data_IF_053161415736
#
_entry.id   IF_053161415736
#
_cell.length_a   1.000
_cell.length_b   1.000
_cell.length_c   1.000
_cell.angle_alpha   90.00
_cell.angle_beta   90.00
_cell.angle_gamma   90.00
#
_symmetry.space_group_name_H-M   'P 1'
#
loop_
_entity.id
_entity.type
_entity.pdbx_description
1 polymer ?
#
# COMPACT_ATOMS: atom_id res chain seq x y z
N UNK A 1 0.23 -74.23 32.15
CA UNK A 1 -0.47 -73.40 30.82
C UNK A 1 -0.93 -71.58 30.99
N UNK A 2 -1.49 -71.33 31.80
CA UNK A 2 -2.84 -70.60 32.40
C UNK A 2 -1.53 -69.44 32.55
N UNK A 3 -0.84 -69.46 33.89
CA UNK A 3 0.22 -68.47 34.17
C UNK A 3 1.21 -67.73 32.97
N UNK A 4 1.64 -69.03 32.19
CA UNK A 4 1.99 -68.01 30.96
C UNK A 4 1.61 -67.89 30.50
N UNK A 5 -0.16 -67.45 30.24
CA UNK A 5 -0.44 -66.72 29.34
C UNK A 5 -1.20 -65.78 29.96
N UNK A 6 -1.01 -65.37 30.77
CA UNK A 6 -1.41 -64.44 31.87
C UNK A 6 -0.25 -63.03 31.86
N UNK A 7 0.70 -63.41 31.70
CA UNK A 7 2.24 -63.16 31.84
C UNK A 7 2.39 -62.37 30.32
N UNK A 8 1.94 -63.25 29.54
CA UNK A 8 2.41 -62.72 27.93
C UNK A 8 1.23 -61.65 27.25
N UNK A 9 0.18 -61.84 28.20
CA UNK A 9 -1.26 -60.76 27.51
C UNK A 9 -0.67 -59.71 28.30
N UNK A 10 0.21 -59.60 29.76
CA UNK A 10 0.25 -58.11 30.48
C UNK A 10 1.55 -57.61 29.83
N UNK A 11 2.66 -58.30 29.27
CA UNK A 11 3.70 -58.16 28.37
C UNK A 11 3.37 -57.34 27.08
N UNK A 12 2.19 -57.49 26.73
CA UNK A 12 1.65 -57.33 25.19
C UNK A 12 1.17 -56.13 25.47
N UNK A 13 0.02 -55.93 26.50
CA UNK A 13 -0.29 -54.61 26.91
C UNK A 13 0.69 -53.76 27.26
N UNK A 14 1.56 -53.87 28.28
CA UNK A 14 2.23 -53.16 28.81
C UNK A 14 3.19 -52.73 27.76
N UNK A 15 3.33 -53.89 26.25
CA UNK A 15 4.05 -52.96 25.30
C UNK A 15 3.31 -51.99 24.25
N UNK A 16 2.08 -52.35 24.33
CA UNK A 16 1.14 -51.20 23.18
C UNK A 16 1.17 -50.07 24.13
N UNK A 17 0.65 -50.28 24.99
CA UNK A 17 0.24 -48.67 26.50
C UNK A 17 1.93 -47.79 25.62
N UNK A 18 2.79 -48.57 25.95
CA UNK A 18 4.53 -47.99 25.57
C UNK A 18 4.29 -47.42 24.30
N UNK A 19 4.22 -48.35 23.13
CA UNK A 19 4.64 -47.82 22.07
C UNK A 19 3.34 -46.68 21.70
N UNK A 20 1.91 -46.99 22.17
CA UNK A 20 1.07 -45.47 22.02
C UNK A 20 1.35 -43.77 22.35
N UNK A 21 2.29 -44.37 23.66
CA UNK A 21 2.33 -42.96 24.39
C UNK A 21 3.91 -42.47 24.06
N UNK A 22 4.81 -43.08 23.06
CA UNK A 22 5.64 -42.57 22.44
C UNK A 22 5.28 -42.18 21.27
N UNK A 23 4.42 -42.57 20.30
CA UNK A 23 3.82 -42.15 19.42
C UNK A 23 3.03 -40.65 19.87
N UNK A 24 2.32 -40.52 20.54
CA UNK A 24 1.65 -39.50 21.14
C UNK A 24 2.91 -38.29 21.48
N UNK A 25 3.60 -38.69 22.23
CA UNK A 25 4.71 -37.74 22.38
C UNK A 25 5.84 -37.50 21.25
N UNK A 26 5.51 -37.93 20.43
CA UNK A 26 6.54 -37.45 18.82
C UNK A 26 5.92 -37.27 18.18
N UNK A 27 4.63 -37.42 18.50
CA UNK A 27 3.53 -36.46 17.41
C UNK A 27 2.92 -34.91 17.87
N UNK A 28 3.48 -35.07 19.48
CA UNK A 28 3.08 -33.84 19.91
C UNK A 28 4.73 -32.32 19.95
N UNK A 29 5.86 -33.22 19.32
CA UNK A 29 7.49 -32.51 19.58
C UNK A 29 7.07 -32.05 18.06
N UNK A 30 6.51 -32.96 17.13
CA UNK A 30 6.27 -33.09 15.68
C UNK A 30 5.85 -31.38 15.37
N UNK A 31 4.34 -31.68 15.99
CA UNK A 31 3.42 -30.42 15.79
C UNK A 31 4.32 -29.03 16.72
N UNK A 32 4.79 -28.81 18.00
CA UNK A 32 5.10 -27.57 18.16
C UNK A 32 6.51 -27.47 17.41
N UNK A 33 6.89 -28.52 16.56
CA UNK A 33 7.68 -27.92 15.51
C UNK A 33 7.42 -27.24 14.31
N UNK A 34 6.19 -28.21 13.92
CA UNK A 34 5.34 -27.03 12.69
C UNK A 34 4.85 -25.71 13.26
N UNK A 35 4.53 -25.58 14.37
CA UNK A 35 4.13 -24.29 15.06
C UNK A 35 5.07 -23.28 15.26
N UNK A 36 5.99 -23.69 15.80
CA UNK A 36 7.26 -22.92 16.00
C UNK A 36 7.93 -22.43 14.28
N UNK A 37 7.73 -23.22 13.60
CA UNK A 37 9.00 -22.61 12.28
C UNK A 37 7.49 -21.92 11.61
N UNK A 38 6.44 -22.18 11.56
CA UNK A 38 5.79 -21.21 11.32
C UNK A 38 5.51 -19.77 11.71
N UNK A 39 5.74 -19.64 13.48
CA UNK A 39 5.71 -18.30 13.87
C UNK A 39 7.14 -17.41 13.55
N UNK A 40 7.80 -18.15 13.17
CA UNK A 40 9.27 -18.08 12.91
C UNK A 40 9.07 -17.08 11.65
N UNK A 41 8.62 -17.94 10.93
CA UNK A 41 8.50 -17.18 8.87
C UNK A 41 7.61 -16.06 9.36
N UNK A 42 6.29 -16.46 10.17
CA UNK A 42 6.04 -15.15 9.90
C UNK A 42 6.46 -14.04 10.64
N UNK A 43 6.78 -14.00 11.64
CA UNK A 43 8.17 -13.02 12.53
C UNK A 43 9.32 -12.66 11.40
N UNK A 44 9.79 -13.27 10.51
CA UNK A 44 10.94 -13.31 9.80
C UNK A 44 10.20 -12.46 8.56
N UNK A 45 8.64 -12.46 8.04
CA UNK A 45 8.08 -11.46 6.83
C UNK A 45 7.76 -10.51 7.51
N UNK A 46 7.28 -10.48 8.68
CA UNK A 46 6.71 -8.75 9.53
C UNK A 46 8.34 -8.24 9.79
N UNK A 47 9.53 -8.94 10.41
CA UNK A 47 10.50 -8.26 10.06
C UNK A 47 11.38 -7.47 8.97
N UNK A 48 11.44 -8.33 8.06
CA UNK A 48 11.19 -8.06 7.02
C UNK A 48 10.82 -7.04 6.07
N UNK A 49 9.40 -6.77 6.41
CA UNK A 49 8.57 -5.87 5.38
C UNK A 49 8.21 -4.60 6.21
N UNK A 50 7.76 -4.97 7.49
CA UNK A 50 7.73 -3.51 8.54
C UNK A 50 8.24 -2.20 8.67
N UNK A 51 9.79 -1.90 8.20
CA UNK A 51 10.28 -0.91 8.13
C UNK A 51 10.03 -0.45 6.57
N UNK A 52 9.65 -0.88 5.84
CA UNK A 52 8.99 -0.65 4.23
C UNK A 52 7.41 -0.38 4.42
N UNK A 53 6.72 -0.86 5.18
CA UNK A 53 5.25 -0.53 5.55
C UNK A 53 5.56 0.68 6.53
N UNK A 54 6.18 0.99 7.22
CA UNK A 54 6.39 2.43 7.93
C UNK A 54 7.05 3.27 7.15
N UNK A 55 7.96 3.18 6.41
CA UNK A 55 8.37 4.43 4.87
C UNK A 55 7.36 4.98 4.22
N UNK A 56 6.11 3.36 4.04
CA UNK A 56 5.32 3.75 2.83
C UNK A 56 3.95 4.65 3.57
N UNK A 57 3.73 4.43 4.97
CA UNK A 57 2.85 5.01 5.96
C UNK A 57 2.76 6.48 6.23
N UNK A 58 5.00 6.68 6.34
CA UNK A 58 5.01 8.02 6.72
C UNK A 58 4.90 8.89 5.30
N UNK A 59 5.05 8.51 3.89
CA UNK A 59 5.18 9.06 2.54
C UNK A 59 3.87 8.96 2.42
N UNK A 60 2.60 8.94 2.65
CA UNK A 60 1.50 8.78 2.84
C UNK A 60 1.10 7.74 1.48
N UNK A 61 1.26 6.87 1.25
CA UNK A 61 0.80 5.67 0.39
C UNK A 61 -0.30 4.48 1.19
N UNK A 62 0.15 4.41 2.15
CA UNK A 62 -0.76 3.78 3.29
C UNK A 62 -1.40 4.65 3.90
N UNK A 63 -2.74 4.67 4.23
CA UNK A 63 -3.74 5.38 5.11
C UNK A 63 -4.70 6.47 3.91
N UNK A 64 -4.83 7.12 4.67
CA UNK A 64 -6.28 8.44 3.86
C UNK A 64 -5.55 9.29 3.01
N UNK A 65 -6.11 9.74 2.11
CA UNK A 65 -5.87 10.46 0.69
C UNK A 65 -5.48 11.93 1.61
N UNK A 66 -3.94 12.16 1.47
CA UNK A 66 -4.20 13.33 2.13
C UNK A 66 -3.62 14.07 0.71
N UNK A 67 -4.91 14.69 0.21
CA UNK A 67 -5.50 16.12 -0.35
C UNK A 67 -4.92 17.07 -0.03
N UNK A 68 -5.05 17.82 1.26
CA UNK A 68 -4.56 18.96 1.35
C UNK A 68 -2.96 19.38 1.08
N UNK A 69 -1.96 17.97 1.51
CA UNK A 69 -0.40 17.90 1.19
C UNK A 69 -0.48 18.77 -0.49
N UNK A 70 -1.36 17.65 -0.89
CA UNK A 70 -1.03 17.54 -2.35
C UNK A 70 -1.40 19.14 -2.73
N UNK A 71 -2.07 19.83 -2.80
CA UNK A 71 -2.50 21.30 -3.18
C UNK A 71 -1.38 21.85 -2.44
N UNK A 72 -1.01 21.74 -1.03
CA UNK A 72 0.50 22.88 -0.72
C UNK A 72 1.56 22.71 -1.21
N UNK A 73 1.99 21.34 -1.63
CA UNK A 73 2.86 21.12 -2.49
C UNK A 73 2.76 21.29 -3.74
N UNK A 74 1.31 21.44 -4.65
CA UNK A 74 1.40 21.87 -5.80
C UNK A 74 1.12 23.39 -5.99
N UNK A 75 0.87 24.13 -5.12
CA UNK A 75 0.82 25.77 -5.00
C UNK A 75 2.37 25.64 -4.75
N UNK A 76 2.95 25.24 -3.56
CA UNK A 76 4.71 25.92 -3.57
C UNK A 76 5.66 25.55 -4.80
N UNK A 77 5.18 24.27 -5.46
CA UNK A 77 6.15 24.07 -6.18
C UNK A 77 5.77 24.65 -7.79
N UNK A 78 4.51 24.95 -8.28
CA UNK A 78 4.12 26.14 -8.59
C UNK A 78 4.90 27.23 -8.73
N UNK A 79 5.03 27.63 -7.36
CA UNK A 79 5.68 28.90 -7.13
C UNK A 79 6.81 29.20 -7.55
N UNK A 80 7.65 28.28 -7.06
CA UNK A 80 8.65 28.26 -7.28
C UNK A 80 9.56 28.02 -8.38
N UNK A 81 8.90 27.06 -9.70
CA UNK A 81 9.36 26.97 -10.79
C UNK A 81 8.44 28.09 -11.57
N UNK A 82 7.67 29.18 -11.35
CA UNK A 82 7.11 30.13 -11.89
C UNK A 82 6.30 30.06 -13.01
N UNK A 83 5.14 29.04 -12.82
CA UNK A 83 4.30 28.39 -13.24
C UNK A 83 3.19 29.76 -13.16
N UNK A 84 2.90 30.44 -14.72
CA UNK A 84 1.79 31.58 -14.22
C UNK A 84 0.62 31.81 -13.92
N UNK A 85 -0.22 29.92 -14.50
CA UNK A 85 -1.61 29.76 -13.38
C UNK A 85 -1.44 28.78 -13.17
N UNK A 86 -2.39 28.06 -12.17
CA UNK A 86 -2.48 26.22 -12.32
C UNK A 86 -3.91 26.69 -11.71
N UNK A 87 -4.70 25.65 -12.22
CA UNK A 87 -6.01 25.57 -11.84
C UNK A 87 -6.15 24.28 -11.73
N UNK A 88 -6.80 23.67 -10.45
CA UNK A 88 -7.37 21.89 -10.28
C UNK A 88 -8.68 21.91 -9.84
N UNK A 89 -8.85 20.64 -10.22
CA UNK A 89 -10.32 19.98 -9.18
C UNK A 89 -9.52 18.30 -9.30
N UNK A 90 -10.26 18.32 -7.96
CA UNK A 90 -9.66 17.48 -7.03
C UNK A 90 -11.55 16.65 -6.82
N UNK A 91 -11.40 15.10 -7.33
CA UNK A 91 -12.35 13.94 -6.73
C UNK A 91 -12.58 13.85 -5.75
N UNK A 92 -13.43 13.11 -5.51
CA UNK A 92 -13.97 12.17 -4.32
C UNK A 92 -12.84 10.60 -4.60
N UNK A 93 -12.54 10.35 -2.53
CA UNK A 93 -11.79 9.12 -3.03
C UNK A 93 -12.81 7.93 -3.24
N UNK A 94 -12.42 6.94 -3.81
CA UNK A 94 -13.01 5.69 -4.29
C UNK A 94 -12.26 4.83 -4.07
N UNK A 95 -13.23 3.72 -3.73
CA UNK A 95 -12.78 2.31 -3.98
C UNK A 95 -12.36 2.09 -5.03
N UNK A 96 -10.99 1.27 -5.34
CA UNK A 96 -10.57 0.98 -6.73
C UNK A 96 -11.59 -0.44 -7.26
N UNK A 97 -12.10 -0.82 -8.07
CA UNK A 97 -12.78 -1.74 -8.96
C UNK A 97 -11.76 -2.63 -9.19
N UNK A 98 -12.26 -4.34 -9.16
CA UNK A 98 -11.52 -4.74 -10.15
C UNK A 98 -11.69 -4.73 -11.84
N UNK A 99 -10.50 -4.75 -12.21
CA UNK A 99 -10.32 -4.49 -13.81
C UNK A 99 -9.89 -3.24 -14.16
N UNK A 100 -10.08 -2.20 -12.98
CA UNK A 100 -9.86 -0.94 -13.03
C UNK A 100 -8.80 -0.78 -13.51
N UNK A 101 -7.57 -1.23 -12.78
CA UNK A 101 -6.09 -1.09 -13.17
C UNK A 101 -5.06 -2.48 -12.69
N UNK A 102 -4.33 -2.75 -13.43
CA UNK A 102 -3.32 -4.01 -13.05
C UNK A 102 -3.16 -4.16 -11.63
N UNK A 103 -3.22 -3.28 -10.50
CA UNK A 103 -2.42 -3.58 -9.17
C UNK A 103 -3.98 -4.42 -8.41
N UNK A 104 -5.01 -4.29 -8.54
CA UNK A 104 -5.80 -4.52 -8.52
C UNK A 104 -6.38 -5.84 -7.20
N UNK A 105 -5.66 -5.66 -6.02
CA UNK A 105 -5.95 -7.33 -5.00
C UNK A 105 -7.13 -7.12 -4.74
N UNK A 106 -7.96 -8.29 -4.03
CA UNK A 106 -8.96 -8.17 -3.50
C UNK A 106 -8.91 -8.02 -1.90
N UNK A 107 -7.43 -8.59 -1.18
CA UNK A 107 -6.72 -8.29 0.13
C UNK A 107 -6.66 -6.95 0.70
N UNK A 108 -5.93 -6.50 -0.59
CA UNK A 108 -5.60 -5.11 -0.42
C UNK A 108 -6.50 -3.85 -0.95
N UNK A 109 -7.24 -3.53 -0.06
CA UNK A 109 -8.29 -2.51 -0.66
C UNK A 109 -7.37 -1.37 -1.16
N UNK A 110 -7.12 -0.87 -2.15
CA UNK A 110 -6.73 0.39 -3.30
C UNK A 110 -8.16 1.45 -2.98
N UNK A 111 -7.72 2.88 -2.74
CA UNK A 111 -8.55 3.57 -2.70
C UNK A 111 -8.05 4.67 -3.86
N UNK A 112 -8.62 5.35 -4.96
CA UNK A 112 -8.08 6.31 -5.97
C UNK A 112 -9.00 7.49 -5.66
N UNK A 113 -7.94 8.83 -5.81
CA UNK A 113 -8.34 10.00 -6.33
C UNK A 113 -8.22 10.64 -7.26
N UNK A 114 -8.54 11.15 -8.52
CA UNK A 114 -8.52 11.65 -9.57
C UNK A 114 -8.42 13.45 -9.32
N UNK A 115 -7.61 13.81 -9.92
CA UNK A 115 -7.02 14.76 -9.47
C UNK A 115 -6.87 15.36 -11.10
N UNK A 116 -7.14 16.73 -11.70
CA UNK A 116 -7.56 17.52 -12.85
C UNK A 116 -6.79 18.70 -12.58
N UNK A 117 -6.01 18.49 -13.82
CA UNK A 117 -5.20 20.13 -13.55
C UNK A 117 -5.14 21.19 -15.17
N UNK A 118 -5.42 22.04 -15.10
CA UNK A 118 -5.75 22.98 -15.97
C UNK A 118 -4.28 23.90 -15.81
N UNK A 119 -3.14 24.30 -16.55
CA UNK A 119 -1.95 25.15 -16.72
C UNK A 119 -1.98 26.00 -17.60
N UNK A 120 -1.16 27.37 -17.44
CA UNK A 120 -0.79 28.11 -18.11
C UNK A 120 0.73 28.57 -17.73
N UNK A 121 1.54 28.09 -18.98
CA UNK A 121 3.24 27.23 -18.74
C UNK A 121 3.71 28.06 -19.95
N UNK A 122 5.27 28.34 -19.55
CA UNK A 122 5.89 29.54 -20.77
C UNK A 122 6.64 28.27 -21.40
N UNK A 123 6.99 27.08 -20.63
CA UNK A 123 8.03 26.15 -21.16
C UNK A 123 7.32 24.97 -21.20
N UNK A 124 7.43 23.46 -22.38
CA UNK A 124 6.84 22.22 -21.97
C UNK A 124 7.98 21.54 -20.88
N UNK A 125 8.85 22.06 -20.43
CA UNK A 125 10.16 21.99 -19.79
C UNK A 125 9.37 22.12 -18.26
N UNK A 126 8.19 23.24 -18.06
CA UNK A 126 7.63 23.52 -16.74
C UNK A 126 6.94 22.58 -16.46
N UNK A 127 6.45 21.95 -17.12
CA UNK A 127 5.18 20.48 -16.54
C UNK A 127 5.99 19.69 -16.27
N UNK A 128 6.99 19.44 -16.58
CA UNK A 128 8.02 18.25 -16.39
C UNK A 128 8.34 18.08 -15.34
N UNK A 129 8.99 19.61 -15.21
CA UNK A 129 9.34 20.37 -13.76
C UNK A 129 8.39 19.81 -12.36
N UNK A 130 7.22 20.52 -12.82
CA UNK A 130 5.94 20.19 -11.76
C UNK A 130 6.11 18.92 -11.19
N UNK A 131 5.63 17.98 -12.27
CA UNK A 131 5.04 16.55 -12.18
C UNK A 131 6.07 15.99 -11.47
N UNK A 132 7.48 16.48 -11.81
CA UNK A 132 8.85 15.73 -11.26
C UNK A 132 8.61 15.71 -9.34
N UNK A 133 8.85 17.25 -9.51
CA UNK A 133 8.82 17.55 -7.66
C UNK A 133 7.94 17.28 -6.86
N UNK A 134 6.01 17.49 -7.69
CA UNK A 134 5.03 17.04 -6.95
C UNK A 134 5.62 14.95 -6.54
N UNK A 135 5.98 14.60 -7.60
CA UNK A 135 6.09 12.95 -7.32
C UNK A 135 7.38 13.05 -6.14
N UNK A 136 8.16 13.92 -5.71
CA UNK A 136 9.57 14.01 -4.87
C UNK A 136 9.14 13.76 -3.62
N UNK A 137 7.91 15.41 -2.98
CA UNK A 137 7.74 15.97 -2.38
C UNK A 137 6.70 15.77 -1.65
N UNK A 138 5.70 15.66 -2.54
CA UNK A 138 4.19 15.38 -2.19
C UNK A 138 3.52 13.92 -1.39
N UNK A 139 3.12 13.73 -0.71
CA UNK A 139 2.84 12.72 -0.02
C UNK A 139 1.69 11.86 -0.55
N UNK A 140 2.06 10.37 -1.10
CA UNK A 140 1.20 9.35 -1.62
C UNK A 140 2.15 9.34 -3.10
N UNK A 141 1.62 8.74 -3.38
CA UNK A 141 1.25 8.15 -5.24
C UNK A 141 0.39 8.33 -6.42
N UNK A 142 1.37 9.03 -6.53
CA UNK A 142 0.47 8.85 -8.28
C UNK A 142 0.33 8.44 -9.56
N UNK A 143 0.00 8.37 -10.60
CA UNK A 143 0.10 8.07 -11.90
C UNK A 143 -0.03 9.69 -12.59
N UNK A 144 0.43 9.75 -13.79
CA UNK A 144 0.10 10.66 -14.91
C UNK A 144 -0.57 9.84 -15.81
N UNK A 145 -2.16 10.00 -15.90
CA UNK A 145 -2.84 9.32 -16.62
C UNK A 145 -2.81 10.00 -18.44
N UNK A 146 -2.90 11.14 -18.03
CA UNK A 146 -2.67 11.79 -19.55
C UNK A 146 -2.65 13.24 -19.59
N UNK A 147 -1.54 14.16 -20.06
CA UNK A 147 -1.46 15.22 -20.60
C UNK A 147 -1.68 16.10 -22.07
N UNK A 148 -2.57 16.81 -22.22
CA UNK A 148 -2.32 17.52 -23.32
C UNK A 148 -1.99 19.02 -23.14
N UNK A 149 -0.85 19.03 -24.42
CA UNK A 149 -0.30 20.50 -24.33
C UNK A 149 -0.60 21.08 -25.72
N UNK A 150 -1.29 22.69 -25.18
CA UNK A 150 -1.35 23.23 -26.36
C UNK A 150 -0.87 24.30 -26.44
N UNK A 151 -0.28 24.91 -27.79
CA UNK A 151 0.19 26.29 -28.05
C UNK A 151 -0.65 27.23 -27.87
N UNK A 152 -0.61 28.68 -27.05
CA UNK A 152 -1.06 29.95 -26.69
C UNK A 152 -0.56 31.19 -27.23
N UNK A 153 -0.60 31.60 -28.64
CA UNK A 153 0.24 32.51 -29.24
C UNK A 153 1.20 32.50 -29.80
N UNK A 154 1.09 33.16 -31.07
CA UNK A 154 0.56 33.67 -31.82
C UNK A 154 0.55 33.52 -33.50
N UNK A 155 -0.21 33.60 -34.46
CA UNK A 155 -0.27 33.67 -36.06
C UNK A 155 -0.38 35.33 -36.40
N UNK A 156 -0.94 35.91 -35.24
CA UNK A 156 -1.03 37.48 -35.08
C UNK A 156 -0.32 38.18 -33.99
N UNK A 157 0.25 39.59 -34.19
CA UNK A 157 1.02 40.16 -33.48
C UNK A 157 0.72 41.21 -31.82
N UNK A 158 -0.74 40.53 -31.64
CA UNK A 158 -1.70 40.99 -30.75
C UNK A 158 -1.73 40.42 -29.50
N UNK A 159 -1.33 38.99 -29.85
CA UNK A 159 -1.51 38.29 -28.23
C UNK A 159 -0.76 38.58 -26.97
N UNK A 160 -1.54 38.75 -25.77
CA UNK A 160 -0.72 39.31 -24.20
C UNK A 160 -0.14 38.06 -23.98
N UNK A 161 -0.14 36.82 -24.29
CA UNK A 161 0.66 35.58 -23.19
C UNK A 161 1.88 34.79 -24.89
N UNK A 162 2.26 34.22 -24.30
CA UNK A 162 2.70 33.24 -25.73
C UNK A 162 3.54 32.21 -24.78
N UNK A 163 3.02 30.86 -25.10
CA UNK A 163 3.64 29.81 -24.01
C UNK A 163 2.32 28.42 -24.12
N UNK A 164 2.07 27.60 -23.26
CA UNK A 164 1.73 26.60 -23.66
C UNK A 164 0.01 26.84 -22.57
N UNK A 165 -0.82 26.41 -23.38
CA UNK A 165 -2.01 25.57 -21.78
C UNK A 165 -1.76 24.22 -21.76
N UNK A 166 -1.69 23.90 -20.85
CA UNK A 166 -1.67 22.16 -20.62
C UNK A 166 -2.70 21.68 -19.65
N UNK A 167 -3.29 20.65 -20.06
CA UNK A 167 -4.50 19.98 -19.49
C UNK A 167 -3.94 18.56 -18.80
N UNK A 168 -4.03 18.26 -17.41
CA UNK A 168 -3.56 17.15 -16.90
C UNK A 168 -4.06 16.34 -16.02
N UNK A 169 -4.38 14.98 -16.26
CA UNK A 169 -5.76 13.92 -15.51
C UNK A 169 -4.27 13.33 -14.72
N UNK A 170 -4.56 13.50 -13.25
CA UNK A 170 -3.73 12.14 -12.34
C UNK A 170 -4.26 11.29 -11.66
N UNK A 171 -3.87 10.34 -11.49
CA UNK A 171 -4.42 8.69 -10.42
C UNK A 171 -3.33 9.19 -9.15
N UNK A 172 -4.63 9.26 -7.96
CA UNK A 172 -3.46 9.27 -7.28
C UNK A 172 -4.01 8.24 -6.27
N UNK A 173 -3.36 7.13 -5.32
CA UNK A 173 -3.55 5.72 -4.79
C UNK A 173 -3.23 5.88 -3.40
N UNK A 174 -3.88 5.60 -2.60
CA UNK A 174 -3.50 5.08 -1.24
C UNK A 174 -4.06 3.26 -1.09
N UNK A 175 -3.63 2.53 -0.36
CA UNK A 175 -3.64 1.46 0.09
C UNK A 175 -4.46 1.54 1.61
N UNK A 176 -5.48 1.09 1.56
CA UNK A 176 -6.03 0.82 3.62
C UNK A 176 -5.03 0.27 4.41
N UNK A 177 -5.05 1.46 5.66
CA UNK A 177 -4.23 0.93 6.77
C UNK A 177 -4.70 -0.21 6.96
N UNK A 178 -4.11 -1.51 6.96
CA UNK A 178 -4.76 -2.48 7.91
C UNK A 178 -4.58 -2.60 9.45
N UNK A 179 -3.46 -1.39 9.93
CA UNK A 179 -2.95 -1.75 11.19
C UNK A 179 -4.00 -1.06 12.08
N UNK A 180 -4.67 -0.32 11.72
CA UNK A 180 -5.97 0.46 12.39
C UNK A 180 -7.18 -0.69 13.03
N UNK A 181 -7.00 -1.69 12.01
CA UNK A 181 -7.94 -3.03 12.06
C UNK A 181 -8.02 -3.61 13.54
N UNK A 182 -6.07 -3.65 13.83
CA UNK A 182 -5.67 -3.96 14.86
C UNK A 182 -5.35 -3.40 16.58
N UNK A 183 -5.36 -2.34 16.38
CA UNK A 183 -5.41 -1.32 17.33
C UNK A 183 -6.69 -1.23 17.92
N UNK A 184 -7.99 -1.46 17.50
CA UNK A 184 -9.13 -1.32 17.99
C UNK A 184 -9.39 -2.91 18.52
N UNK A 185 -8.07 -3.75 18.30
CA UNK A 185 -8.54 -5.59 19.32
C UNK A 185 -7.66 -5.36 20.31
N UNK A 186 -6.86 -4.51 20.09
CA UNK A 186 -5.77 -4.23 21.89
C UNK A 186 -6.37 -3.62 22.59
N UNK A 187 -7.14 -2.42 22.29
CA UNK A 187 -8.16 -1.65 23.36
C UNK A 187 -8.92 -2.74 23.98
N UNK A 188 -9.97 -3.62 23.18
CA UNK A 188 -10.60 -4.25 23.78
C UNK A 188 -10.11 -5.41 24.83
N UNK A 189 -8.53 -5.90 24.86
CA UNK A 189 -7.94 -6.45 25.60
C UNK A 189 -7.23 -5.42 26.88
N UNK A 190 -7.60 -5.18 27.55
CA UNK A 190 -7.04 -4.24 28.56
C UNK A 190 -7.98 -4.87 29.79
N UNK A 191 -7.90 -6.02 30.90
CA UNK A 191 -8.14 -6.32 32.34
C UNK A 191 -8.81 -5.16 32.82
#
# INVERSE_FOLDING_TARGET
MAVSLIYLSITLYIRIANETELVELRGAVVQQRLTNNTSFTELSVLNANAPDYELYREQGVIGEANKLNWIEHLDSVSKEIGIPSIQFTIENTRKVQEGETPFYHYEIPIYVTEMYLDLLLLHEGDLYLLLNEMASRANGLFSVEACELQRIGAKTSKALFEGLKGKCHLRWFNLEDITLAWQDVEASYVP
#
